data_IF_193378446989
#
_entry.id   IF_193378446989
#
_cell.length_a   1.000
_cell.length_b   1.000
_cell.length_c   1.000
_cell.angle_alpha   90.00
_cell.angle_beta   90.00
_cell.angle_gamma   90.00
#
_symmetry.space_group_name_H-M   'P 1'
#
loop_
_entity.id
_entity.type
_entity.pdbx_description
1 polymer ?
#
# COMPACT_ATOMS: atom_id res chain seq x y z
N UNK A 1 -0.83 -15.25 -13.95
CA UNK A 1 -1.13 -15.71 -12.50
C UNK A 1 -2.08 -16.91 -12.20
N UNK A 2 -3.11 -16.95 -12.30
CA UNK A 2 -4.29 -18.03 -12.52
C UNK A 2 -3.89 -18.91 -13.94
N UNK A 3 -3.43 -18.48 -14.94
CA UNK A 3 -3.60 -19.37 -16.45
C UNK A 3 -2.10 -20.28 -15.92
N UNK A 4 -1.54 -19.96 -14.84
CA UNK A 4 -0.22 -19.88 -14.44
C UNK A 4 -0.64 -21.25 -13.28
N UNK A 5 -1.18 -20.84 -12.84
CA UNK A 5 -1.67 -22.09 -11.65
C UNK A 5 -2.18 -23.19 -11.81
N UNK A 6 -3.27 -23.19 -13.16
CA UNK A 6 -4.37 -23.49 -13.55
C UNK A 6 -2.95 -24.73 -14.47
N UNK A 7 -1.64 -24.22 -15.31
CA UNK A 7 -1.04 -25.26 -15.72
C UNK A 7 0.30 -25.90 -15.29
N UNK A 8 0.77 -25.32 -14.00
CA UNK A 8 2.09 -25.81 -13.23
C UNK A 8 1.42 -26.98 -12.38
N UNK A 9 -0.17 -26.45 -11.92
CA UNK A 9 -0.62 -27.10 -9.94
C UNK A 9 0.24 -26.75 -9.23
N UNK A 10 0.41 -25.13 -9.00
CA UNK A 10 0.98 -24.67 -8.13
C UNK A 10 0.26 -24.30 -6.98
N UNK A 11 0.41 -24.70 -5.85
CA UNK A 11 -0.86 -23.64 -5.09
C UNK A 11 -0.38 -22.50 -4.36
N UNK A 12 -1.12 -21.69 -5.18
CA UNK A 12 -1.62 -20.22 -5.24
C UNK A 12 -2.87 -19.94 -4.70
N UNK A 13 -2.69 -18.63 -3.87
CA UNK A 13 -3.60 -18.30 -2.82
C UNK A 13 -4.05 -16.66 -3.51
N UNK A 14 -4.98 -16.04 -3.38
CA UNK A 14 -5.13 -14.84 -3.44
C UNK A 14 -6.18 -14.43 -2.31
N UNK A 15 -4.93 -13.09 -1.83
CA UNK A 15 -5.35 -12.62 -0.26
C UNK A 15 -5.67 -11.38 -0.62
N UNK A 16 -6.58 -11.07 0.11
CA UNK A 16 -6.93 -9.71 0.80
C UNK A 16 -7.10 -9.64 2.02
N UNK A 17 -6.59 -8.25 2.62
CA UNK A 17 -6.61 -7.49 3.46
C UNK A 17 -8.01 -6.31 3.92
N UNK A 18 -8.64 -7.26 4.61
CA UNK A 18 -9.63 -6.46 5.17
C UNK A 18 -9.49 -5.22 6.10
N UNK A 19 -9.28 -3.76 6.01
CA UNK A 19 -9.29 -3.48 7.08
C UNK A 19 -10.68 -2.67 7.77
N UNK A 20 -11.80 -2.87 7.59
CA UNK A 20 -13.20 -2.32 7.73
C UNK A 20 -13.06 -0.83 6.97
N UNK A 21 -12.18 -0.53 6.61
CA UNK A 21 -12.53 1.02 6.41
C UNK A 21 -11.80 1.24 4.75
N UNK A 22 -12.06 0.01 3.90
CA UNK A 22 -11.91 0.54 2.67
C UNK A 22 -13.22 0.51 1.94
N UNK A 23 -13.43 1.85 0.33
CA UNK A 23 -14.66 2.16 0.37
C UNK A 23 -15.57 1.19 -0.06
N UNK A 24 -16.85 1.17 0.04
CA UNK A 24 -17.98 0.50 -0.39
C UNK A 24 -17.75 -0.18 -2.12
N UNK A 25 -17.39 0.68 -2.53
CA UNK A 25 -17.11 0.61 -3.73
C UNK A 25 -15.44 -0.59 -4.12
N UNK A 26 -14.85 -0.88 -3.28
CA UNK A 26 -13.79 -1.38 -3.17
C UNK A 26 -14.27 -3.00 -2.71
N UNK A 27 -15.18 -2.93 -1.88
CA UNK A 27 -15.96 -4.24 -1.47
C UNK A 27 -16.64 -4.77 -2.70
N UNK A 28 -17.68 -4.02 -3.41
CA UNK A 28 -18.08 -4.19 -4.56
C UNK A 28 -17.91 -4.80 -5.30
N UNK A 29 -16.50 -4.22 -6.19
CA UNK A 29 -15.26 -4.69 -6.87
C UNK A 29 -15.20 -6.06 -6.53
N UNK A 30 -14.05 -6.08 -5.59
CA UNK A 30 -13.35 -7.43 -4.99
C UNK A 30 -14.78 -8.55 -5.22
N UNK A 31 -15.93 -8.18 -4.64
CA UNK A 31 -16.57 -9.18 -5.17
C UNK A 31 -17.47 -9.43 -6.62
N UNK A 32 -17.50 -8.86 -7.13
CA UNK A 32 -17.29 -8.89 -8.41
C UNK A 32 -16.16 -9.60 -9.34
N UNK A 33 -15.11 -8.90 -8.71
CA UNK A 33 -13.66 -9.90 -9.45
C UNK A 33 -13.82 -11.57 -9.00
N UNK A 34 -14.26 -12.04 -7.80
CA UNK A 34 -14.08 -13.29 -6.92
C UNK A 34 -15.05 -13.92 -7.75
N UNK A 35 -16.21 -13.32 -7.76
CA UNK A 35 -17.75 -14.36 -8.80
C UNK A 35 -17.30 -14.48 -10.08
N UNK A 36 -16.77 -13.07 -10.67
CA UNK A 36 -16.39 -13.32 -12.01
C UNK A 36 -15.77 -14.70 -12.52
N UNK A 37 -14.67 -13.90 -12.31
CA UNK A 37 -13.53 -15.27 -12.51
C UNK A 37 -13.47 -16.34 -11.70
N UNK A 38 -14.56 -16.59 -10.86
CA UNK A 38 -14.67 -17.66 -10.07
C UNK A 38 -13.11 -17.88 -8.92
N UNK A 39 -12.95 -16.52 -8.67
CA UNK A 39 -11.51 -16.90 -7.75
C UNK A 39 -11.57 -17.15 -6.36
N UNK A 40 -10.76 -18.09 -5.59
CA UNK A 40 -11.06 -18.58 -4.37
C UNK A 40 -10.61 -17.53 -3.58
N UNK A 41 -10.60 -16.32 -3.25
CA UNK A 41 -10.34 -15.29 -1.99
C UNK A 41 -10.65 -15.11 -1.20
N UNK A 42 -9.51 -15.38 -0.38
CA UNK A 42 -8.85 -15.28 1.09
C UNK A 42 -9.07 -13.90 1.58
N UNK A 43 -10.12 -13.63 2.33
CA UNK A 43 -10.16 -12.27 2.90
C UNK A 43 -10.04 -12.44 4.37
N UNK A 44 -8.78 -11.97 4.70
CA UNK A 44 -7.90 -11.35 6.10
C UNK A 44 -8.54 -10.48 6.62
N UNK A 45 -8.98 -10.40 7.74
CA UNK A 45 -9.79 -10.07 8.58
C UNK A 45 -8.88 -9.40 10.25
N UNK A 46 -8.13 -8.48 10.37
CA UNK A 46 -7.72 -8.85 12.16
C UNK A 46 -8.51 -9.17 13.09
N UNK A 47 -8.42 -9.65 14.28
CA UNK A 47 -8.82 -9.67 15.01
C UNK A 47 -7.61 -8.88 16.54
N UNK A 48 -8.32 -8.08 16.97
CA UNK A 48 -7.23 -7.16 17.87
C UNK A 48 -7.36 -7.93 19.54
N UNK A 49 -6.28 -7.98 19.67
CA UNK A 49 -6.22 -8.43 21.17
C UNK A 49 -6.04 -7.59 21.74
N UNK A 50 -6.88 -6.91 22.98
CA UNK A 50 -7.36 -5.78 23.87
C UNK A 50 -6.27 -5.32 24.24
N UNK A 51 -5.56 -6.34 25.21
CA UNK A 51 -4.05 -6.12 26.19
C UNK A 51 -2.77 -5.58 25.02
N UNK A 52 -2.30 -4.68 25.50
CA UNK A 52 -0.66 -4.04 25.08
C UNK A 52 0.05 -5.33 25.00
N UNK A 53 0.82 -5.24 24.07
CA UNK A 53 2.08 -6.04 24.10
C UNK A 53 1.83 -7.32 23.46
N UNK A 54 0.23 -7.86 23.91
CA UNK A 54 -0.27 -8.93 23.31
C UNK A 54 -0.71 -8.99 21.82
N UNK A 55 -0.10 -10.42 21.22
CA UNK A 55 -0.24 -10.21 19.42
C UNK A 55 -2.19 -10.51 19.60
N UNK A 56 -1.86 -9.77 18.32
CA UNK A 56 -3.27 -10.05 17.04
C UNK A 56 -3.26 -11.17 16.63
N UNK A 57 -4.73 -11.62 16.65
CA UNK A 57 -4.69 -12.83 15.31
C UNK A 57 -5.31 -12.36 14.12
N UNK A 58 -5.72 -12.99 13.25
CA UNK A 58 -6.86 -12.96 12.21
C UNK A 58 -8.11 -13.80 12.33
N UNK A 59 -9.06 -13.61 11.41
CA UNK A 59 -9.94 -14.54 11.40
C UNK A 59 -10.15 -14.48 9.63
N UNK A 60 -10.14 -15.48 9.00
CA UNK A 60 -10.85 -15.51 7.47
C UNK A 60 -12.49 -15.08 7.49
N UNK A 61 -12.34 -14.53 6.39
CA UNK A 61 -13.89 -14.14 6.17
C UNK A 61 -14.79 -14.52 4.84
N UNK A 62 -15.88 -14.77 4.66
CA UNK A 62 -16.15 -14.31 3.23
C UNK A 62 -16.17 -13.41 2.70
N UNK A 63 -15.98 -13.66 0.78
CA UNK A 63 -15.84 -12.34 0.32
C UNK A 63 -17.42 -12.03 0.25
N UNK A 64 -18.41 -12.58 0.84
CA UNK A 64 -20.13 -12.13 0.71
C UNK A 64 -19.97 -10.70 1.74
N UNK A 65 -18.97 -11.54 3.43
CA UNK A 65 -19.29 -10.98 4.13
C UNK A 65 -18.30 -9.96 4.47
N UNK A 66 -17.17 -9.56 3.98
CA UNK A 66 -16.46 -8.66 4.10
C UNK A 66 -17.38 -7.06 3.43
N UNK A 67 -17.12 -6.06 4.26
CA UNK A 67 -17.38 -5.04 3.97
C UNK A 67 -17.19 -3.90 4.85
N UNK A 68 -17.60 -2.51 4.47
CA UNK A 68 -17.49 -1.21 5.63
C UNK A 68 -17.95 -1.58 6.74
N UNK A 69 -17.03 -1.60 7.75
CA UNK A 69 -17.45 -1.52 9.31
C UNK A 69 -16.23 -1.21 10.26
N UNK A 70 -16.14 0.01 10.56
CA UNK A 70 -15.13 0.57 11.25
C UNK A 70 -15.26 -0.06 12.76
N UNK A 71 -15.71 -1.25 12.98
CA UNK A 71 -15.33 -2.05 14.13
C UNK A 71 -14.38 -2.52 14.67
N UNK A 72 -13.26 -2.87 13.41
CA UNK A 72 -11.74 -3.10 13.61
C UNK A 72 -10.77 -1.42 13.89
N UNK A 73 -11.29 -0.65 13.70
CA UNK A 73 -10.67 0.91 13.82
C UNK A 73 -11.37 1.47 15.52
N UNK A 74 -12.45 1.15 15.27
CA UNK A 74 -12.65 0.97 16.87
C UNK A 74 -11.57 0.61 17.98
N UNK A 75 -11.32 -0.78 17.76
CA UNK A 75 -10.85 -2.12 18.21
C UNK A 75 -8.83 -1.68 18.12
N UNK A 76 -8.55 -1.03 17.47
CA UNK A 76 -6.69 -1.09 16.65
C UNK A 76 -7.06 0.64 17.59
N UNK A 77 -7.61 1.39 17.65
CA UNK A 77 -7.93 3.12 18.24
C UNK A 77 -7.80 2.25 19.72
N UNK A 78 -8.54 2.01 20.01
CA UNK A 78 -8.73 1.58 21.49
C UNK A 78 -7.11 1.48 22.21
N UNK A 79 -6.54 0.35 21.58
CA UNK A 79 -5.36 -0.75 21.93
C UNK A 79 -3.86 0.41 21.39
N UNK A 80 -4.33 1.28 20.31
CA UNK A 80 -3.01 1.85 19.63
C UNK A 80 -2.85 3.30 19.57
N UNK A 81 -3.85 4.12 19.86
CA UNK A 81 -4.36 5.23 19.30
C UNK A 81 -4.96 5.41 18.11
N UNK A 82 -4.80 6.33 17.66
CA UNK A 82 -5.04 6.83 15.90
C UNK A 82 -4.07 6.85 14.81
N UNK A 83 -3.95 6.16 14.04
CA UNK A 83 -2.43 6.08 13.30
C UNK A 83 -1.85 7.48 12.39
N UNK A 84 -0.61 7.88 12.74
CA UNK A 84 0.00 8.75 12.03
C UNK A 84 1.02 8.59 10.89
N UNK A 85 1.52 10.01 9.65
CA UNK A 85 2.38 9.69 8.86
C UNK A 85 3.58 9.14 9.41
N UNK A 86 4.16 9.36 10.52
CA UNK A 86 5.40 8.98 11.33
C UNK A 86 5.31 7.41 12.31
N UNK A 87 3.89 7.01 12.54
CA UNK A 87 3.83 6.05 12.75
C UNK A 87 2.09 5.07 12.30
N UNK A 88 2.70 4.60 10.96
CA UNK A 88 1.47 4.08 9.65
C UNK A 88 1.23 2.83 10.40
N UNK A 89 0.70 2.36 11.84
CA UNK A 89 0.45 1.13 12.09
C UNK A 89 -0.34 0.18 11.36
N UNK A 90 -0.87 0.90 10.86
CA UNK A 90 -2.30 0.32 9.64
C UNK A 90 -2.03 -0.55 8.98
N UNK A 91 -0.41 -0.15 7.91
CA UNK A 91 0.19 -1.09 7.61
C UNK A 91 0.30 -2.25 7.54
N UNK A 92 1.34 -2.21 8.86
CA UNK A 92 1.63 -3.90 9.62
C UNK A 92 0.90 -4.19 10.04
N UNK A 93 0.04 -3.67 11.15
CA UNK A 93 -0.93 -4.34 11.75
C UNK A 93 -2.14 -5.21 11.72
N UNK A 94 -2.82 -4.30 10.40
CA UNK A 94 -4.10 -5.08 9.47
C UNK A 94 -3.93 -5.30 8.25
N UNK A 95 -2.87 -5.43 7.82
CA UNK A 95 -2.17 -6.36 6.75
C UNK A 95 -1.16 -6.77 6.60
N UNK A 96 -0.29 -6.51 7.25
CA UNK A 96 1.42 -7.49 7.07
C UNK A 96 1.43 -8.83 8.33
N UNK A 97 0.98 -8.44 9.15
CA UNK A 97 0.84 -8.88 10.40
C UNK A 97 -0.41 -10.25 10.29
N UNK A 98 -1.15 -10.09 9.81
CA UNK A 98 -3.16 -11.05 9.83
C UNK A 98 -2.17 -11.85 8.71
N UNK A 99 -1.73 -10.83 7.05
CA UNK A 99 -1.10 -11.97 5.83
C UNK A 99 0.33 -12.97 6.47
N UNK A 100 1.21 -12.32 7.09
CA UNK A 100 2.08 -13.24 7.42
C UNK A 100 1.82 -14.68 8.50
N UNK A 101 0.46 -14.44 9.38
CA UNK A 101 0.59 -15.28 10.08
C UNK A 101 -0.30 -16.58 9.73
N UNK A 102 -1.15 -15.89 8.52
CA UNK A 102 -2.02 -16.47 7.67
C UNK A 102 -0.85 -17.46 6.62
N UNK A 103 0.00 -16.74 6.03
CA UNK A 103 1.16 -17.52 5.28
C UNK A 103 1.88 -18.74 6.32
N UNK A 104 2.44 -18.36 7.50
CA UNK A 104 2.61 -19.09 8.51
C UNK A 104 1.53 -20.55 8.72
N UNK A 105 0.54 -20.05 9.09
CA UNK A 105 -0.20 -21.68 9.25
C UNK A 105 -0.47 -22.49 7.92
N UNK A 106 -0.38 -21.88 7.06
CA UNK A 106 -0.55 -22.83 5.78
C UNK A 106 0.33 -23.02 4.96
N UNK A 107 1.56 -22.34 5.23
CA UNK A 107 2.71 -22.55 4.18
C UNK A 107 4.10 -22.64 5.03
N UNK A 108 4.11 -22.38 6.46
CA UNK A 108 5.17 -22.14 7.13
C UNK A 108 6.00 -21.22 6.96
N UNK A 109 7.34 -21.47 6.27
CA UNK A 109 8.57 -20.23 5.80
C UNK A 109 8.69 -20.49 4.42
N UNK A 110 7.69 -21.80 3.54
CA UNK A 110 8.21 -21.97 2.54
C UNK A 110 6.85 -21.25 1.69
N UNK A 111 6.52 -19.95 0.94
CA UNK A 111 6.09 -19.32 0.60
C UNK A 111 6.79 -17.80 0.02
N UNK A 112 6.48 -17.81 -1.84
CA UNK A 112 6.80 -16.82 -2.46
C UNK A 112 5.49 -15.57 -3.14
N UNK A 113 6.12 -14.24 -2.31
CA UNK A 113 4.66 -13.25 -2.38
C UNK A 113 4.61 -12.74 -3.66
N UNK A 114 3.48 -12.80 -4.16
CA UNK A 114 3.20 -11.83 -5.53
C UNK A 114 2.48 -10.58 -5.49
N UNK A 115 3.32 -9.33 -5.75
CA UNK A 115 2.93 -7.76 -5.73
C UNK A 115 2.00 -7.66 -7.12
N UNK A 116 1.69 -6.86 -7.33
CA UNK A 116 0.87 -6.07 -8.46
C UNK A 116 1.50 -5.21 -8.69
N UNK A 117 3.05 -5.32 -8.68
CA UNK A 117 3.49 -3.60 -9.37
C UNK A 117 3.81 -4.11 -10.81
N UNK A 118 3.66 -2.58 -11.44
CA UNK A 118 3.56 -2.57 -12.77
C UNK A 118 4.98 -2.07 -13.18
N UNK A 119 5.48 -2.22 -14.19
CA UNK A 119 6.40 -1.73 -14.74
C UNK A 119 6.94 -0.13 -14.57
N UNK A 120 5.82 0.35 -15.05
CA UNK A 120 5.64 1.99 -15.17
C UNK A 120 5.81 2.46 -13.51
N UNK A 121 5.65 1.80 -12.32
CA UNK A 121 5.89 2.37 -10.63
C UNK A 121 7.59 2.27 -10.73
N UNK A 122 8.60 2.66 -11.61
CA UNK A 122 9.69 2.76 -11.44
C UNK A 122 9.78 3.13 -9.70
N UNK A 123 9.48 4.32 -9.06
CA UNK A 123 9.22 5.07 -7.76
C UNK A 123 9.34 4.08 -6.71
N UNK A 124 8.44 3.02 -6.82
CA UNK A 124 8.02 2.19 -6.28
C UNK A 124 8.69 0.51 -6.09
N UNK A 125 9.38 0.48 -7.23
CA UNK A 125 10.34 -0.41 -7.43
C UNK A 125 11.93 -0.29 -6.64
N UNK A 126 12.28 1.14 -7.10
CA UNK A 126 13.39 1.30 -6.85
C UNK A 126 13.53 2.30 -5.67
N UNK A 127 12.37 2.55 -5.19
CA UNK A 127 12.58 3.75 -3.41
C UNK A 127 12.71 4.64 -3.86
N UNK A 128 12.44 5.66 -3.55
CA UNK A 128 12.64 7.45 -3.39
C UNK A 128 14.16 7.62 -3.68
N UNK A 129 14.62 7.29 -3.18
CA UNK A 129 16.53 7.45 -3.08
C UNK A 129 17.08 7.00 -4.21
N UNK A 130 16.77 5.85 -4.87
CA UNK A 130 17.46 5.18 -6.19
C UNK A 130 16.66 5.92 -7.03
N UNK A 131 15.37 5.85 -7.16
CA UNK A 131 14.75 6.20 -7.91
C UNK A 131 15.25 7.19 -8.38
N UNK A 132 14.92 8.86 -7.46
CA UNK A 132 15.27 9.96 -7.99
C UNK A 132 17.06 10.36 -8.64
N UNK A 133 17.83 9.55 -7.97
CA UNK A 133 19.14 8.77 -8.53
C UNK A 133 19.49 8.29 -10.34
N UNK A 134 18.34 7.26 -10.38
CA UNK A 134 18.53 7.01 -11.70
C UNK A 134 17.49 8.05 -12.93
N UNK A 135 17.16 8.51 -12.14
CA UNK A 135 15.85 9.52 -12.58
C UNK A 135 16.86 10.62 -12.86
N UNK A 136 17.62 10.93 -12.29
CA UNK A 136 18.69 12.32 -12.69
C UNK A 136 19.67 11.85 -13.40
N UNK A 137 19.88 10.66 -13.79
CA UNK A 137 20.68 10.12 -14.96
C UNK A 137 20.00 9.94 -15.69
N UNK A 138 19.16 10.76 -16.22
CA UNK A 138 17.68 10.36 -17.55
C UNK A 138 17.58 9.10 -17.67
N UNK A 139 17.26 7.68 -16.72
CA UNK A 139 16.58 6.86 -17.09
C UNK A 139 15.24 6.99 -16.94
N UNK A 140 14.22 6.94 -17.95
CA UNK A 140 12.87 6.47 -18.22
C UNK A 140 12.95 5.33 -17.30
N UNK A 141 11.16 4.81 -17.69
CA UNK A 141 10.57 3.72 -17.03
C UNK A 141 11.04 2.52 -17.73
N UNK A 142 11.46 2.64 -18.86
CA UNK A 142 11.58 1.16 -19.57
C UNK A 142 12.62 0.82 -19.09
N UNK A 143 14.30 1.78 -18.87
CA UNK A 143 15.55 1.57 -19.11
C UNK A 143 15.79 1.74 -17.56
N UNK A 144 14.87 1.82 -16.44
CA UNK A 144 14.83 1.22 -15.31
C UNK A 144 14.48 -0.07 -15.04
N UNK A 145 12.91 0.02 -16.01
CA UNK A 145 12.60 -1.78 -15.93
C UNK A 145 13.87 -2.71 -15.83
N UNK A 146 14.09 -2.25 -17.53
CA UNK A 146 15.47 -3.39 -17.89
C UNK A 146 16.38 -3.86 -17.19
N UNK A 147 16.84 -2.07 -16.24
CA UNK A 147 18.04 -2.29 -14.91
C UNK A 147 17.46 -3.39 -14.30
N UNK A 148 16.38 -2.93 -14.04
CA UNK A 148 16.06 -4.03 -12.81
C UNK A 148 16.13 -5.56 -13.01
N UNK A 149 15.38 -5.85 -14.16
CA UNK A 149 15.58 -7.48 -14.81
C UNK A 149 16.53 -7.93 -15.23
N UNK A 150 17.62 -7.28 -15.29
CA UNK A 150 18.69 -7.49 -15.31
C UNK A 150 19.92 -7.82 -13.59
N UNK A 151 19.68 -7.09 -13.14
CA UNK A 151 19.67 -7.19 -11.79
C UNK A 151 19.47 -7.94 -10.87
N UNK A 152 18.07 -8.61 -10.80
CA UNK A 152 17.15 -9.29 -10.03
C UNK A 152 17.72 -10.64 -10.63
N UNK A 153 18.24 -10.98 -11.80
CA UNK A 153 18.72 -12.40 -12.22
C UNK A 153 19.98 -12.89 -11.48
N UNK A 154 20.93 -12.02 -11.15
CA UNK A 154 22.31 -12.07 -10.94
C UNK A 154 21.89 -12.42 -9.57
N UNK A 155 23.29 -13.24 -8.96
CA UNK A 155 23.31 -14.07 -7.65
C UNK A 155 24.00 -13.83 -6.95
N UNK A 156 25.14 -13.33 -6.64
CA UNK A 156 25.88 -12.05 -6.17
C UNK A 156 26.01 -10.86 -6.08
N UNK A 157 26.47 -10.28 -4.95
CA UNK A 157 26.60 -8.41 -5.11
C UNK A 157 27.15 -8.10 -6.26
N UNK A 158 29.00 -8.98 -6.31
CA UNK A 158 30.03 -8.63 -7.02
C UNK A 158 29.52 -8.75 -8.33
N UNK A 159 28.49 -9.53 -8.90
CA UNK A 159 27.99 -9.74 -10.09
C UNK A 159 27.32 -8.59 -10.49
N UNK A 160 26.59 -8.29 -9.88
CA UNK A 160 25.56 -7.21 -9.91
C UNK A 160 26.57 -5.77 -9.92
N UNK A 161 27.43 -5.48 -9.07
CA UNK A 161 28.67 -4.37 -9.09
C UNK A 161 29.58 -4.57 -10.76
N UNK A 162 30.19 -5.65 -11.26
CA UNK A 162 30.18 -5.86 -12.27
C UNK A 162 29.03 -5.83 -13.48
N UNK A 163 28.23 -5.81 -13.50
CA UNK A 163 27.14 -5.80 -14.35
C UNK A 163 26.73 -4.15 -14.49
N UNK A 164 26.88 -3.52 -13.42
CA UNK A 164 26.95 -2.10 -13.59
C UNK A 164 27.84 -1.58 -13.94
N UNK A 165 29.31 -1.77 -13.63
CA UNK A 165 30.29 -1.45 -13.82
C UNK A 165 30.66 -1.45 -15.67
N UNK A 166 30.40 -2.33 -16.08
CA UNK A 166 30.74 -2.64 -17.19
C UNK A 166 29.36 -1.67 -18.53
N UNK A 167 28.16 -2.14 -18.05
CA UNK A 167 27.01 -1.25 -18.83
C UNK A 167 26.53 -0.19 -18.36
N UNK A 168 26.70 0.47 -17.22
CA UNK A 168 26.70 1.75 -17.02
C UNK A 168 27.64 2.85 -16.14
N UNK A 169 27.54 3.36 -16.91
CA UNK A 169 29.11 5.06 -16.27
C UNK A 169 28.39 5.56 -14.92
N UNK A 170 28.16 4.67 -14.14
CA UNK A 170 27.78 5.06 -12.58
C UNK A 170 29.29 5.40 -12.00
N UNK A 171 28.72 6.12 -10.71
CA UNK A 171 30.17 6.33 -9.94
C UNK A 171 30.58 5.27 -8.99
N UNK A 172 31.51 4.87 -8.52
CA UNK A 172 31.62 3.64 -7.93
C UNK A 172 30.79 3.75 -6.40
N UNK A 173 30.30 4.68 -6.05
CA UNK A 173 29.96 4.40 -4.66
C UNK A 173 28.34 4.02 -4.93
N UNK A 174 27.86 3.95 -6.35
CA UNK A 174 26.42 4.03 -7.00
C UNK A 174 26.47 2.38 -7.16
N UNK A 175 27.28 1.85 -7.58
CA UNK A 175 27.19 0.75 -8.15
C UNK A 175 26.76 -0.36 -6.43
N UNK A 176 27.67 0.11 -6.12
CA UNK A 176 27.50 -0.44 -4.14
C UNK A 176 25.97 -0.55 -3.78
N UNK A 177 25.73 0.89 -3.63
CA UNK A 177 24.55 0.91 -3.13
C UNK A 177 23.34 0.62 -4.11
N UNK A 178 23.05 0.30 -5.08
CA UNK A 178 22.34 -0.26 -6.13
C UNK A 178 22.68 -2.33 -6.36
N UNK A 179 23.48 -2.55 -5.84
CA UNK A 179 24.13 -3.65 -5.53
C UNK A 179 23.08 -4.06 -4.03
N UNK A 180 23.68 -3.88 -3.16
CA UNK A 180 22.86 -3.40 -1.52
C UNK A 180 21.52 -3.30 -1.93
N UNK A 181 21.07 -2.55 -2.67
CA UNK A 181 19.76 -2.32 -2.37
C UNK A 181 18.92 -3.88 -3.52
N UNK A 182 19.58 -4.47 -4.29
CA UNK A 182 18.92 -5.48 -5.11
C UNK A 182 18.73 -6.73 -4.35
N UNK A 183 19.59 -7.01 -3.44
CA UNK A 183 20.24 -8.17 -2.59
C UNK A 183 19.02 -8.43 -1.13
N UNK A 184 18.76 -6.97 -0.85
CA UNK A 184 17.87 -6.87 0.10
C UNK A 184 16.15 -6.82 -0.13
N UNK A 185 16.44 -6.74 -1.35
CA UNK A 185 14.94 -6.81 -1.88
C UNK A 185 14.74 -8.36 -2.74
N UNK A 186 15.85 -9.15 -2.83
CA UNK A 186 15.95 -10.56 -2.71
C UNK A 186 15.57 -11.34 -1.79
N UNK A 187 16.13 -10.80 -0.33
CA UNK A 187 16.30 -11.37 0.88
C UNK A 187 14.00 -11.60 1.51
N UNK A 188 13.93 -10.27 0.23
CA UNK A 188 12.63 -10.89 1.02
C UNK A 188 11.64 -11.66 -0.10
N UNK A 189 11.15 -12.55 0.50
CA UNK A 189 10.42 -13.94 -0.48
C UNK A 189 9.05 -13.00 -1.42
N UNK A 190 9.15 -12.06 -1.72
CA UNK A 190 8.37 -11.13 -2.46
C UNK A 190 8.94 -11.19 -4.11
N UNK A 191 8.03 -11.12 -4.86
CA UNK A 191 7.82 -11.03 -6.34
C UNK A 191 7.02 -9.71 -6.77
N UNK A 192 7.07 -9.47 -7.68
CA UNK A 192 6.63 -8.32 -8.50
C UNK A 192 6.08 -9.02 -10.01
N UNK A 193 4.98 -8.35 -10.01
CA UNK A 193 4.05 -8.72 -11.29
C UNK A 193 5.21 -7.99 -12.48
N UNK A 194 5.64 -7.03 -12.57
CA UNK A 194 6.58 -6.82 -13.62
C UNK A 194 7.68 -7.61 -13.95
N UNK A 195 8.14 -8.33 -13.13
CA UNK A 195 8.90 -9.36 -13.06
C UNK A 195 8.72 -10.82 -14.75
N UNK A 196 7.44 -10.79 -14.49
CA UNK A 196 6.55 -11.73 -15.42
C UNK A 196 5.59 -10.99 -16.20
N UNK A 197 5.59 -9.74 -16.55
CA UNK A 197 4.43 -8.90 -17.25
C UNK A 197 5.60 -7.51 -17.38
N UNK A 198 5.25 -7.29 -18.64
CA UNK A 198 5.28 -5.56 -19.04
C UNK A 198 4.25 -4.85 -19.16
N UNK A 199 3.42 -4.72 -18.58
CA UNK A 199 2.14 -3.99 -18.45
C UNK A 199 1.75 -2.61 -17.67
N UNK A 200 1.77 -1.46 -18.44
CA UNK A 200 1.98 -0.06 -17.92
C UNK A 200 0.30 -0.05 -17.08
N UNK A 201 0.74 1.22 -16.66
CA UNK A 201 -1.26 1.50 -15.64
C UNK A 201 -1.68 1.78 -17.24
N UNK A 202 -1.77 2.44 -18.32
CA UNK A 202 -2.65 2.50 -19.67
C UNK A 202 -2.89 0.75 -20.09
N UNK A 203 -2.11 -0.47 -20.14
CA UNK A 203 -2.49 -1.49 -20.61
C UNK A 203 -3.68 -1.87 -19.44
N UNK A 204 -3.31 -1.59 -18.30
CA UNK A 204 -4.25 -2.27 -17.80
C UNK A 204 -5.77 -1.32 -17.80
N UNK A 205 -5.78 -0.42 -17.74
CA UNK A 205 -6.95 1.02 -18.03
C UNK A 205 -7.64 0.37 -19.44
N UNK A 206 -6.72 0.10 -20.31
CA UNK A 206 -7.31 -0.46 -22.14
C UNK A 206 -7.74 -2.20 -21.73
N UNK A 207 -7.77 -2.71 -20.41
CA UNK A 207 -7.96 -4.27 -20.94
C UNK A 207 -9.36 -4.17 -19.72
N UNK A 208 -9.13 -3.02 -18.76
CA UNK A 208 -10.31 -2.42 -18.04
C UNK A 208 -11.84 -2.27 -18.43
N UNK A 209 -11.48 -1.69 -19.70
CA UNK A 209 -12.55 -0.89 -20.47
C UNK A 209 -13.08 -2.18 -21.26
N UNK A 210 -12.64 -3.59 -21.41
CA UNK A 210 -13.43 -4.16 -22.02
C UNK A 210 -14.21 -5.14 -21.07
N UNK A 211 -14.05 -4.87 -19.45
CA UNK A 211 -14.38 -5.93 -18.94
C UNK A 211 -16.00 -5.45 -18.69
N UNK A 212 -16.79 -6.76 -17.92
CA UNK A 212 -18.34 -6.40 -17.83
C UNK A 212 -18.60 -5.69 -16.79
N UNK A 213 -17.96 -4.83 -15.74
CA UNK A 213 -17.34 -4.27 -14.81
C UNK A 213 -16.50 -3.40 -14.68
N UNK A 214 -16.27 -2.13 -13.63
CA UNK A 214 -15.11 -1.23 -13.59
C UNK A 214 -15.18 -1.17 -11.62
N UNK A 215 -14.17 -0.89 -11.26
CA UNK A 215 -13.98 -0.48 -9.80
C UNK A 215 -14.92 1.28 -9.25
N UNK A 216 -15.22 1.55 -10.72
CA UNK A 216 -16.22 2.96 -10.42
C UNK A 216 -16.20 3.65 -9.43
N UNK A 217 -14.57 3.99 -8.70
CA UNK A 217 -14.18 4.80 -7.65
C UNK A 217 -12.95 6.00 -8.39
N UNK A 218 -13.60 7.16 -8.09
CA UNK A 218 -12.58 8.17 -8.54
C UNK A 218 -11.26 8.16 -7.71
N UNK A 219 -10.17 8.52 -8.90
CA UNK A 219 -8.83 7.94 -7.86
C UNK A 219 -8.49 8.96 -7.04
N UNK A 220 -8.85 9.63 -6.72
CA UNK A 220 -8.34 10.76 -5.09
C UNK A 220 -9.24 10.16 -3.92
N UNK A 221 -10.17 8.99 -4.06
CA UNK A 221 -10.76 8.55 -3.05
C UNK A 221 -9.86 7.53 -2.40
N UNK A 222 -9.53 6.67 -3.40
CA UNK A 222 -8.41 5.88 -3.18
C UNK A 222 -9.06 4.38 -2.71
N UNK A 223 -8.73 3.38 -1.88
CA UNK A 223 -8.83 2.22 -1.37
C UNK A 223 -9.34 2.53 -0.13
N UNK A 224 -8.97 2.66 0.90
CA UNK A 224 -9.14 3.21 2.25
C UNK A 224 -9.87 4.21 2.32
N UNK A 225 -10.44 4.53 3.14
CA UNK A 225 -11.51 5.90 3.23
C UNK A 225 -10.24 6.47 4.53
N UNK A 226 -10.39 7.79 4.12
CA UNK A 226 -9.31 8.86 4.44
C UNK A 226 -8.10 8.33 5.23
N UNK A 227 -7.54 7.65 4.27
CA UNK A 227 -5.83 7.13 4.63
C UNK A 227 -5.03 8.21 4.27
N UNK A 228 -4.12 8.50 6.21
CA UNK A 228 -2.74 9.00 6.53
C UNK A 228 -1.90 8.84 5.46
N UNK A 229 -1.82 8.32 4.08
CA UNK A 229 -0.82 8.40 3.23
C UNK A 229 -1.40 9.29 2.38
N UNK A 230 -2.56 10.02 1.98
CA UNK A 230 -2.88 10.71 0.79
C UNK A 230 -2.76 12.25 1.59
N UNK A 231 -2.23 13.04 0.33
CA UNK A 231 -2.26 14.31 0.83
C UNK A 231 -3.42 14.83 1.27
N UNK A 232 -2.94 16.32 1.59
CA UNK A 232 -4.07 17.54 2.50
C UNK A 232 -5.60 17.66 1.97
N UNK A 233 -5.26 17.87 0.19
CA UNK A 233 -5.78 18.29 -0.63
C UNK A 233 -7.17 17.12 -0.69
N UNK A 234 -6.45 15.88 -1.63
CA UNK A 234 -7.62 14.80 -1.60
C UNK A 234 -8.13 14.27 -0.29
N UNK A 235 -7.34 14.05 1.33
CA UNK A 235 -8.48 14.12 2.04
C UNK A 235 -9.46 15.43 2.26
N UNK A 236 -9.36 16.46 1.97
CA UNK A 236 -10.13 17.49 2.14
C UNK A 236 -11.42 16.83 0.86
N UNK A 237 -11.00 16.79 0.00
CA UNK A 237 -11.82 16.66 -1.72
C UNK A 237 -13.13 15.56 -1.24
N UNK A 238 -12.27 14.32 -0.52
CA UNK A 238 -12.84 12.93 0.10
C UNK A 238 -13.89 13.37 0.99
N UNK A 239 -13.66 14.21 1.99
CA UNK A 239 -14.52 14.65 3.17
C UNK A 239 -15.91 15.44 2.42
N UNK A 240 -15.89 16.23 0.84
CA UNK A 240 -16.40 16.97 0.56
C UNK A 240 -17.36 15.62 -0.37
N UNK A 241 -16.83 14.50 -0.79
CA UNK A 241 -17.62 13.77 -1.28
C UNK A 241 -18.06 12.87 -0.83
N UNK A 242 -17.72 12.50 0.38
CA UNK A 242 -18.42 11.24 0.86
C UNK A 242 -18.28 11.27 2.76
N UNK A 243 -18.92 12.67 2.81
CA UNK A 243 -19.77 13.55 4.22
C UNK A 243 -20.24 11.91 4.88
N UNK A 244 -20.83 11.23 4.64
CA UNK A 244 -21.21 10.39 5.74
C UNK A 244 -19.97 9.28 6.10
N UNK A 245 -19.73 9.04 5.27
CA UNK A 245 -18.18 8.05 5.76
C UNK A 245 -17.35 8.88 6.30
N UNK A 246 -16.86 10.57 5.92
CA UNK A 246 -15.85 11.27 7.18
C UNK A 246 -16.26 11.42 8.45
N UNK A 247 -17.94 11.27 8.30
CA UNK A 247 -18.64 11.46 9.71
C UNK A 247 -18.62 10.31 10.73
N UNK A 248 -18.97 9.31 9.91
CA UNK A 248 -18.71 7.69 10.56
C UNK A 248 -16.93 7.22 11.27
N UNK A 249 -16.35 8.03 10.72
CA UNK A 249 -14.63 8.01 10.70
C UNK A 249 -14.41 8.87 11.80
N UNK A 250 -14.70 9.75 11.94
CA UNK A 250 -14.47 10.84 12.97
C UNK A 250 -15.54 10.53 14.33
N UNK A 251 -16.24 9.84 14.33
CA UNK A 251 -16.97 9.29 15.22
C UNK A 251 -15.96 7.93 15.95
N UNK A 252 -15.13 7.25 15.74
CA UNK A 252 -13.99 6.33 15.78
C UNK A 252 -13.05 7.44 16.32
N UNK A 253 -12.23 7.93 14.98
CA UNK A 253 -11.16 8.72 15.29
C UNK A 253 -10.79 9.69 16.62
N UNK A 254 -12.21 10.38 16.89
CA UNK A 254 -11.98 10.94 18.57
C UNK A 254 -13.43 10.62 19.67
N UNK A 255 -13.49 9.11 19.19
CA UNK A 255 -14.10 8.63 20.65
C UNK A 255 -13.54 8.77 21.78
N UNK A 256 -13.91 8.68 22.94
CA UNK A 256 -13.51 9.01 24.42
C UNK A 256 -12.73 7.49 24.61
N UNK A 257 -13.11 5.98 23.92
CA UNK A 257 -12.42 4.99 23.95
C UNK A 257 -11.03 4.72 23.28
N UNK A 258 -10.65 5.73 22.07
CA UNK A 258 -9.22 6.21 21.88
C UNK A 258 -7.98 5.99 22.88
N UNK A 259 -7.32 5.36 22.61
CA UNK A 259 -5.72 5.54 23.96
C UNK A 259 -5.10 6.40 23.39
N UNK A 260 -5.01 7.55 24.80
CA UNK A 260 -4.25 8.38 24.41
C UNK A 260 -2.67 7.85 25.10
N UNK A 261 -1.62 8.08 23.97
CA UNK A 261 0.04 7.69 24.04
C UNK A 261 0.37 8.82 24.76
N UNK A 262 1.53 8.54 26.00
CA UNK A 262 1.78 9.46 26.41
C UNK A 262 3.13 9.87 25.91
N UNK A 263 3.88 8.98 25.19
CA UNK A 263 5.29 9.06 24.82
C UNK A 263 4.93 10.07 23.51
N UNK A 264 4.07 10.15 22.66
CA UNK A 264 3.77 10.80 21.56
C UNK A 264 3.73 12.22 21.43
N UNK A 265 4.85 12.94 21.06
CA UNK A 265 5.00 14.45 21.09
C UNK A 265 3.89 15.59 20.59
N UNK A 266 2.88 14.64 19.75
CA UNK A 266 1.80 15.25 18.81
C UNK A 266 0.79 14.76 19.88
N UNK A 267 -0.74 15.66 19.56
CA UNK A 267 -1.57 15.28 19.88
C UNK A 267 -2.70 13.64 19.23
N UNK A 268 -3.17 12.84 19.90
CA UNK A 268 -3.66 11.79 19.13
C UNK A 268 -5.08 12.13 17.77
N UNK A 269 -4.89 13.49 18.08
CA UNK A 269 -5.83 14.05 16.79
C UNK A 269 -5.10 14.19 15.49
N UNK A 270 -3.91 14.28 15.42
CA UNK A 270 -3.19 14.56 14.58
C UNK A 270 -2.44 13.69 13.57
N UNK A 271 -3.57 13.17 12.50
CA UNK A 271 -3.13 11.68 11.92
C UNK A 271 -2.27 11.74 10.55
N UNK A 272 -2.36 13.47 9.94
CA UNK A 272 -1.94 13.84 8.86
C UNK A 272 -0.98 14.68 8.47
N UNK A 273 0.13 14.56 7.29
CA UNK A 273 1.05 15.62 7.03
C UNK A 273 1.25 17.32 7.12
N UNK A 274 1.65 17.61 7.65
CA UNK A 274 1.72 19.05 7.85
C UNK A 274 0.89 19.58 9.76
N UNK A 275 1.14 17.95 10.18
CA UNK A 275 0.78 18.29 11.64
C UNK A 275 -1.14 18.90 12.07
N UNK A 276 -1.58 17.97 10.62
CA UNK A 276 -3.34 18.58 10.53
C UNK A 276 -4.08 16.99 11.16
N UNK A 277 -5.27 17.52 11.88
CA UNK A 277 -6.00 16.60 12.09
C UNK A 277 -7.26 16.72 11.31
N UNK A 278 -8.27 15.36 10.99
CA UNK A 278 -9.23 15.69 9.88
C UNK A 278 -9.69 16.85 10.18
N UNK A 279 -10.34 16.93 11.54
CA UNK A 279 -11.60 18.50 11.55
C UNK A 279 -10.64 19.66 11.40
N UNK A 280 -9.26 20.07 11.56
CA UNK A 280 -8.35 21.19 10.83
C UNK A 280 -8.16 20.72 9.58
N UNK A 281 -8.43 20.05 8.88
CA UNK A 281 -8.37 19.65 7.47
C UNK A 281 -10.03 20.36 6.75
N UNK A 282 -10.63 19.98 7.42
CA UNK A 282 -12.24 20.26 7.28
C UNK A 282 -11.95 21.79 7.27
N UNK A 283 -11.78 22.75 8.43
CA UNK A 283 -12.23 23.74 8.63
C UNK A 283 -11.39 24.39 7.98
N UNK A 284 -9.97 24.14 7.49
CA UNK A 284 -9.14 25.12 6.25
C UNK A 284 -10.09 25.14 5.00
N UNK A 285 -10.64 23.97 4.58
CA UNK A 285 -10.77 24.18 3.57
C UNK A 285 -12.98 24.49 3.61
N UNK A 286 -13.71 24.86 4.67
CA UNK A 286 -14.34 24.84 4.89
C UNK A 286 -15.07 25.86 3.73
N UNK A 287 -14.42 26.94 3.34
CA UNK A 287 -15.15 27.89 2.59
C UNK A 287 -14.70 27.94 0.88
N UNK A 288 -13.98 27.08 0.85
CA UNK A 288 -13.82 25.96 -0.51
C UNK A 288 -15.14 25.17 -1.18
N UNK A 289 -15.74 25.53 -2.26
CA UNK A 289 -16.05 24.70 -2.58
C UNK A 289 -15.49 23.08 -3.51
N UNK A 290 -16.59 22.20 -3.94
CA UNK A 290 -15.41 20.79 -4.02
C UNK A 290 -14.98 21.03 -5.32
N UNK A 291 -15.38 22.19 -6.43
CA UNK A 291 -14.38 21.70 -7.37
C UNK A 291 -13.50 22.75 -7.17
N UNK A 292 -13.38 24.11 -6.75
CA UNK A 292 -11.94 24.65 -6.07
C UNK A 292 -10.89 23.59 -5.63
N UNK A 293 -11.38 23.00 -4.58
CA UNK A 293 -9.97 21.87 -3.83
C UNK A 293 -10.16 20.72 -4.68
N UNK A 294 -10.79 20.51 -6.20
CA UNK A 294 -10.38 19.39 -6.87
C UNK A 294 -9.18 20.43 -7.85
N UNK A 295 -9.61 21.53 -8.32
CA UNK A 295 -8.60 22.27 -9.08
C UNK A 295 -7.11 22.26 -8.37
N UNK A 296 -7.19 22.47 -7.38
CA UNK A 296 -5.02 22.41 -6.87
C UNK A 296 -5.33 21.41 -6.68
N UNK A 297 -5.81 19.59 -6.85
CA UNK A 297 -5.39 18.64 -6.79
C UNK A 297 -4.84 18.24 -8.65
N UNK A 298 -5.32 18.98 -9.76
CA UNK A 298 -5.29 18.75 -10.61
C UNK A 298 -3.73 20.19 -10.98
N UNK A 299 -4.25 21.08 -10.41
CA UNK A 299 -2.81 21.99 -10.84
C UNK A 299 -1.38 21.44 -10.32
N UNK A 300 -1.10 20.53 -9.42
CA UNK A 300 -0.33 19.95 -8.43
C UNK A 300 0.38 18.88 -9.36
N UNK A 301 0.08 18.66 -10.62
CA UNK A 301 0.68 17.34 -11.24
C UNK A 301 -0.46 16.08 -11.05
N UNK A 302 -1.87 16.39 -10.34
CA UNK A 302 -2.83 15.17 -10.44
C UNK A 302 -3.20 14.41 -11.05
N UNK A 303 -2.37 13.83 -12.22
CA UNK A 303 -2.46 13.44 -13.10
C UNK A 303 -1.55 12.60 -13.30
N UNK A 304 0.01 12.87 -12.68
CA UNK A 304 1.15 12.18 -12.63
C UNK A 304 1.32 11.62 -11.62
N UNK A 305 1.02 10.31 -11.81
CA UNK A 305 1.89 9.16 -10.79
C UNK A 305 1.03 8.84 -9.63
N UNK A 306 0.34 9.62 -8.98
CA UNK A 306 0.27 10.06 -7.66
C UNK A 306 -0.73 9.45 -6.81
N UNK A 307 -1.72 8.28 -7.31
CA UNK A 307 -2.47 7.38 -6.80
C UNK A 307 -1.93 6.18 -6.26
N UNK A 308 -1.47 5.63 -7.70
CA UNK A 308 -1.30 4.47 -7.75
C UNK A 308 0.62 4.40 -6.59
N UNK A 309 0.65 5.42 -6.80
CA UNK A 309 2.23 5.51 -5.68
C UNK A 309 1.70 6.02 -3.98
N UNK A 310 0.64 6.23 -3.74
CA UNK A 310 0.02 6.65 -2.51
C UNK A 310 -0.56 5.14 -1.76
N UNK A 311 -0.66 4.03 -2.64
CA UNK A 311 -1.38 3.01 -2.39
C UNK A 311 -0.45 1.92 -1.15
N UNK A 312 -1.27 1.94 0.01
CA UNK A 312 -0.62 1.41 1.01
C UNK A 312 0.01 0.04 0.56
N UNK A 313 1.13 -0.11 0.19
CA UNK A 313 2.03 -1.36 -0.19
C UNK A 313 1.95 -2.07 0.97
N UNK A 314 1.48 -3.63 1.62
CA UNK A 314 1.67 -4.12 2.49
C UNK A 314 3.30 -4.54 2.22
N UNK A 315 3.75 -5.16 0.83
CA UNK A 315 4.22 -5.75 0.73
C UNK A 315 5.61 -5.14 0.18
N UNK A 316 5.24 -3.60 -0.58
CA UNK A 316 5.71 -3.44 -1.25
C UNK A 316 7.01 -2.29 -0.65
N UNK A 317 8.48 -2.24 -0.46
CA UNK A 317 9.28 -1.13 0.05
C UNK A 317 8.65 0.08 1.23
N UNK A 318 8.02 0.01 1.66
CA UNK A 318 8.39 0.97 3.33
C UNK A 318 9.23 0.62 4.03
N UNK A 319 10.39 1.22 3.47
CA UNK A 319 11.63 1.76 3.98
C UNK A 319 11.41 2.31 5.11
N UNK A 320 10.61 3.42 5.24
CA UNK A 320 10.06 3.73 6.93
C UNK A 320 9.92 3.02 7.86
N UNK A 321 9.25 2.09 7.54
CA UNK A 321 8.58 0.61 8.81
C UNK A 321 9.85 -0.06 9.25
N UNK A 322 10.91 -0.16 8.56
CA UNK A 322 12.45 -0.91 9.05
C UNK A 322 12.82 -0.22 10.39
N UNK A 323 12.99 0.98 10.74
CA UNK A 323 13.79 1.79 12.17
C UNK A 323 12.99 1.82 12.90
N UNK A 324 11.91 2.12 12.85
CA UNK A 324 11.35 2.78 14.07
C UNK A 324 10.86 1.70 15.35
N UNK A 325 11.37 0.50 15.25
CA UNK A 325 11.79 -0.30 16.33
C UNK A 325 12.77 -1.13 16.08
N UNK A 326 14.06 -1.05 16.51
CA UNK A 326 15.44 -1.71 16.45
C UNK A 326 14.76 -2.89 17.77
N UNK A 327 14.45 -4.28 17.98
CA UNK A 327 14.00 -4.79 18.59
C UNK A 327 15.27 -5.01 19.51
N UNK A 328 15.45 -4.13 20.68
CA UNK A 328 16.58 -4.31 21.70
C UNK A 328 15.94 -5.63 22.56
N UNK A 329 17.03 -6.56 21.97
CA UNK A 329 17.30 -8.16 22.42
C UNK A 329 17.12 -8.35 24.00
#
# INVERSE_FOLDING_TARGET
MEQHRQTTGEDVRYVFMDTGAEHPKTYEFIRNVAKNWNIDLVCLRLVVNPVLKKANSYKDVSVDDIGYDLSIWRDICSKYGTPYVGGPFCTRTMKIEPFRRYCRDYFGNDFVSWIGLRRDEQRRTWGEKAYLKLFGMYFDNDVMHRLFMDLVGLKNPSDIESHLQTEYAFMPGDHEYLAKRIMKLKEKNERLLSEISDFSKQDILNWWKTQPFDLELPEHLGNCVFCIKKGINKIALATRDEPQLAEEFKEVIYSDSVRTVERRQQENKIMYRGNHSLESIIATYADHTRDEIFATIRGNGGNDSGSCSESCEAFACDWSQGDLFEEES
#
